data_IF_863946243527
#
_entry.id   IF_863946243527
#
_cell.length_a   1.000
_cell.length_b   1.000
_cell.length_c   1.000
_cell.angle_alpha   90.00
_cell.angle_beta   90.00
_cell.angle_gamma   90.00
#
_symmetry.space_group_name_H-M   'P 1'
#
loop_
_entity.id
_entity.type
_entity.pdbx_description
1 polymer ?
#
# COMPACT_ATOMS: atom_id res chain seq x y z
N UNK A 1 -9.86 -17.39 4.88
CA UNK A 1 -10.23 -16.14 4.26
C UNK A 1 -10.00 -14.64 5.37
N UNK A 2 -9.78 -13.94 5.53
CA UNK A 2 -9.02 -12.99 6.77
C UNK A 2 -10.12 -12.55 6.98
N UNK A 3 -11.30 -12.22 6.88
CA UNK A 3 -12.47 -11.97 7.27
C UNK A 3 -13.11 -13.07 8.47
N UNK A 4 -12.85 -14.42 8.03
CA UNK A 4 -12.99 -15.49 8.85
C UNK A 4 -12.09 -15.64 10.14
N UNK A 5 -10.62 -15.42 9.88
CA UNK A 5 -9.82 -15.30 11.08
C UNK A 5 -10.35 -14.04 12.03
N UNK A 6 -10.57 -12.94 10.99
CA UNK A 6 -10.45 -11.50 12.49
C UNK A 6 -12.17 -11.74 13.19
N UNK A 7 -13.51 -12.44 12.65
CA UNK A 7 -14.37 -12.46 13.09
C UNK A 7 -13.91 -14.28 14.18
N UNK A 8 -13.39 -14.97 14.08
CA UNK A 8 -12.40 -15.65 14.94
C UNK A 8 -11.93 -15.30 16.42
N UNK A 9 -10.90 -14.03 15.99
CA UNK A 9 -10.18 -13.45 16.76
C UNK A 9 -11.28 -12.58 17.71
N UNK A 10 -12.38 -11.90 17.27
CA UNK A 10 -13.48 -10.90 18.05
C UNK A 10 -12.62 -9.69 17.42
N UNK A 11 -11.29 -9.85 16.83
CA UNK A 11 -11.35 -8.32 16.43
C UNK A 11 -11.99 -7.46 15.04
N UNK A 12 -12.79 -7.57 14.66
CA UNK A 12 -14.22 -7.09 14.25
C UNK A 12 -14.79 -6.13 14.83
N UNK A 13 -14.76 -4.86 15.09
CA UNK A 13 -15.68 -3.69 15.53
C UNK A 13 -17.44 -4.20 14.97
N UNK A 14 -17.67 -3.52 16.31
CA UNK A 14 -19.47 -3.99 15.64
C UNK A 14 -19.81 -2.40 14.80
N UNK A 15 -20.78 -2.51 13.25
CA UNK A 15 -20.93 -2.05 12.71
C UNK A 15 -20.18 -2.01 11.17
N UNK A 16 -18.95 -2.83 11.28
CA UNK A 16 -18.63 -2.96 10.21
C UNK A 16 -19.60 -3.90 8.84
N UNK A 17 -19.62 -2.71 7.76
CA UNK A 17 -19.90 -3.39 6.77
C UNK A 17 -19.25 -3.88 5.71
N UNK A 18 -19.44 -5.30 5.02
CA UNK A 18 -18.09 -6.03 4.42
C UNK A 18 -18.78 -5.47 2.95
N UNK A 19 -18.37 -4.91 2.45
CA UNK A 19 -18.48 -4.86 0.79
C UNK A 19 -17.60 -5.58 0.20
N UNK A 20 -18.15 -6.41 -0.78
CA UNK A 20 -17.37 -7.31 -1.70
C UNK A 20 -17.92 -6.56 -3.79
N UNK A 21 -17.39 -5.18 -3.17
CA UNK A 21 -17.70 -4.44 -4.51
C UNK A 21 -16.46 -4.09 -5.41
N UNK A 22 -16.21 -5.39 -6.10
CA UNK A 22 -15.06 -5.96 -6.90
C UNK A 22 -14.29 -4.58 -7.57
N UNK A 23 -14.84 -3.51 -7.99
CA UNK A 23 -14.28 -1.98 -8.35
C UNK A 23 -13.31 -1.64 -7.12
N UNK A 24 -14.09 -1.21 -5.41
CA UNK A 24 -13.44 -0.90 -4.61
C UNK A 24 -11.58 -1.88 -3.95
N UNK A 25 -12.26 -2.94 -4.34
CA UNK A 25 -11.13 -3.97 -3.54
C UNK A 25 -10.07 -3.54 -5.14
N UNK A 26 -10.42 -3.06 -6.46
CA UNK A 26 -9.34 -2.71 -7.57
C UNK A 26 -8.72 -1.86 -6.89
N UNK A 27 -9.64 -0.94 -6.20
CA UNK A 27 -8.57 0.74 -5.73
C UNK A 27 -7.53 0.21 -5.12
N UNK A 28 -7.86 -0.37 -3.69
CA UNK A 28 -7.64 -0.55 -2.77
C UNK A 28 -5.95 -1.47 -3.12
N UNK A 29 -6.14 -2.58 -3.66
CA UNK A 29 -5.74 -3.63 -4.63
C UNK A 29 -4.48 -2.97 -5.55
N UNK A 30 -4.87 -1.66 -6.29
CA UNK A 30 -3.79 -0.94 -7.01
C UNK A 30 -2.27 -0.26 -6.47
N UNK A 31 -3.66 0.46 -5.01
CA UNK A 31 -2.65 1.40 -3.94
C UNK A 31 -1.52 0.47 -3.51
N UNK A 32 -1.49 -0.52 -3.19
CA UNK A 32 -0.30 -1.52 -2.31
C UNK A 32 0.17 -2.30 -3.49
N UNK A 33 -0.09 -2.10 -4.81
CA UNK A 33 0.64 -2.50 -5.77
C UNK A 33 2.36 -2.38 -5.86
N UNK A 34 2.81 -1.17 -5.59
CA UNK A 34 4.15 -0.67 -5.67
C UNK A 34 4.76 -1.14 -4.26
N UNK A 35 4.06 -0.84 -3.45
CA UNK A 35 5.05 -1.70 -2.11
C UNK A 35 4.78 -3.15 -2.54
N UNK A 36 3.98 -4.15 -2.66
CA UNK A 36 4.09 -5.49 -2.81
C UNK A 36 5.33 -5.93 -3.97
N UNK A 37 5.53 -4.56 -5.42
CA UNK A 37 6.00 -5.36 -6.83
C UNK A 37 7.54 -4.50 -5.73
N UNK A 38 7.86 -4.25 -4.92
CA UNK A 38 9.26 -3.78 -4.07
C UNK A 38 9.46 -4.68 -2.96
N UNK A 39 8.81 -5.43 -2.29
CA UNK A 39 8.99 -6.27 -1.26
C UNK A 39 9.27 -7.74 -2.16
N UNK A 40 8.42 -7.90 -3.27
CA UNK A 40 8.65 -9.26 -3.33
C UNK A 40 9.91 -9.60 -4.59
N UNK A 41 10.28 -8.68 -4.56
CA UNK A 41 11.78 -8.66 -4.92
C UNK A 41 12.86 -9.15 -4.26
N UNK A 42 12.41 -9.09 -2.98
CA UNK A 42 13.65 -8.66 -1.28
C UNK A 42 13.15 -10.63 -1.20
N UNK A 43 14.64 -11.03 -0.54
CA UNK A 43 14.11 -12.41 0.27
C UNK A 43 13.65 -12.08 1.54
N UNK A 44 12.33 -11.49 1.40
CA UNK A 44 12.03 -11.22 2.81
C UNK A 44 12.71 -10.36 3.99
N UNK A 45 11.74 -10.32 4.92
CA UNK A 45 11.98 -8.80 5.98
C UNK A 45 12.63 -10.10 7.37
N UNK A 46 13.31 -10.13 7.88
CA UNK A 46 13.64 -11.18 9.00
C UNK A 46 13.59 -10.46 10.58
N UNK A 47 12.84 -9.13 10.43
CA UNK A 47 12.41 -8.69 11.50
C UNK A 47 11.40 -7.65 11.89
N UNK A 48 10.33 -7.38 12.43
CA UNK A 48 9.54 -6.55 12.49
C UNK A 48 10.06 -5.05 12.44
N UNK A 49 10.88 -4.54 13.19
CA UNK A 49 11.56 -3.59 13.17
C UNK A 49 12.23 -2.79 11.84
N UNK A 50 12.82 -4.09 11.23
CA UNK A 50 13.50 -3.96 9.56
C UNK A 50 12.15 -3.75 8.79
N UNK A 51 11.22 -4.55 8.85
CA UNK A 51 10.15 -4.35 7.86
C UNK A 51 9.74 -3.20 7.97
N UNK A 52 8.99 -2.45 9.57
CA UNK A 52 8.72 -1.12 9.59
C UNK A 52 9.35 0.25 8.93
N UNK A 53 10.91 -0.29 9.04
CA UNK A 53 11.93 0.41 8.45
C UNK A 53 11.96 0.97 7.00
N UNK A 54 11.83 -0.27 6.63
CA UNK A 54 11.85 -0.56 4.67
C UNK A 54 10.21 -0.04 4.33
N UNK A 55 9.76 -0.79 4.66
CA UNK A 55 8.50 -0.03 4.57
C UNK A 55 7.75 1.45 4.54
N UNK A 56 8.80 2.03 5.53
CA UNK A 56 7.84 3.14 5.58
C UNK A 56 9.43 4.43 4.65
N UNK A 57 10.66 3.66 4.25
CA UNK A 57 11.23 4.31 3.10
C UNK A 57 11.19 4.02 1.43
N UNK A 58 10.27 2.92 1.55
CA UNK A 58 9.47 2.53 0.18
C UNK A 58 8.47 3.53 0.01
N UNK A 59 7.70 3.69 1.17
CA UNK A 59 6.37 4.70 0.85
C UNK A 59 7.40 6.39 0.65
N UNK A 60 8.54 6.82 0.90
CA UNK A 60 8.66 8.22 1.46
C UNK A 60 9.08 8.48 -0.44
N UNK A 61 9.53 7.07 -0.70
CA UNK A 61 9.98 7.25 -2.29
C UNK A 61 9.18 7.43 -2.65
N UNK A 62 8.33 6.74 -2.78
CA UNK A 62 6.87 6.44 -3.35
C UNK A 62 6.37 8.36 -3.72
N UNK A 63 6.14 8.66 -2.37
CA UNK A 63 5.77 10.30 -2.12
C UNK A 63 6.79 11.12 -3.20
N UNK A 64 7.94 11.26 -2.99
CA UNK A 64 8.84 11.56 -3.56
C UNK A 64 8.67 11.55 -5.02
N UNK A 65 8.83 10.06 -5.53
CA UNK A 65 8.49 10.43 -7.02
C UNK A 65 7.67 10.43 -7.41
N UNK A 66 6.17 10.67 -6.71
CA UNK A 66 5.55 11.20 -7.22
C UNK A 66 5.10 13.07 -7.55
N UNK A 67 5.72 13.11 -6.36
CA UNK A 67 5.64 14.65 -6.57
C UNK A 67 7.15 15.23 -7.64
N UNK A 68 7.95 14.86 -7.82
CA UNK A 68 8.32 14.71 -8.60
C UNK A 68 8.61 14.91 -10.29
N UNK A 69 7.16 13.86 -10.52
CA UNK A 69 6.33 13.98 -11.55
C UNK A 69 5.11 14.37 -11.57
N UNK A 70 4.55 15.24 -11.20
CA UNK A 70 3.96 16.73 -10.96
C UNK A 70 4.51 17.97 -11.11
N UNK A 71 5.43 18.13 -10.25
CA UNK A 71 6.81 19.21 -10.95
C UNK A 71 7.65 18.90 -12.07
N UNK A 72 7.92 18.04 -12.58
CA UNK A 72 8.46 17.93 -14.05
C UNK A 72 7.99 18.12 -14.50
N UNK A 73 6.39 17.41 -14.75
CA UNK A 73 5.22 17.35 -15.92
C UNK A 73 4.98 19.13 -16.28
N UNK A 74 5.03 20.29 -14.99
CA UNK A 74 5.19 21.54 -15.35
C UNK A 74 6.31 22.01 -15.94
N UNK A 75 7.38 22.07 -15.35
CA UNK A 75 8.14 22.42 -16.28
C UNK A 75 8.79 21.96 -17.77
N UNK A 76 8.06 20.98 -17.86
CA UNK A 76 7.84 20.60 -18.99
C UNK A 76 7.08 21.14 -20.54
N UNK A 77 6.44 22.20 -19.65
CA UNK A 77 4.79 22.75 -20.22
C UNK A 77 5.02 24.48 -20.46
N UNK A 78 6.84 25.08 -20.02
CA UNK A 78 6.95 26.39 -20.01
C UNK A 78 8.47 26.03 -21.00
N UNK A 79 8.16 25.35 -21.69
CA UNK A 79 8.83 25.35 -23.01
C UNK A 79 8.68 25.59 -24.12
#
# INVERSE_FOLDING_TARGET
MAIEELKKEKRMPVGIQIRQVKYLNNIVEQDHRFIKKRVHSMLGLKSFRTAKSILSGIEEMHIIKKDNLLYGTSLSKIK
#
